data_IF_598052938208
#
_entry.id   IF_598052938208
#
_cell.length_a   1.000
_cell.length_b   1.000
_cell.length_c   1.000
_cell.angle_alpha   90.00
_cell.angle_beta   90.00
_cell.angle_gamma   90.00
#
_symmetry.space_group_name_H-M   'P 1'
#
loop_
_entity.id
_entity.type
_entity.pdbx_description
1 polymer ?
#
# COMPACT_ATOMS: atom_id res chain seq x y z
N UNK A 1 -9.27 30.59 24.48
CA UNK A 1 -9.27 29.45 24.12
C UNK A 1 -8.56 28.34 23.74
N UNK A 2 -8.16 27.51 24.58
CA UNK A 2 -7.28 26.67 24.42
C UNK A 2 -7.07 25.83 23.36
N UNK A 3 -6.02 25.83 22.48
CA UNK A 3 -6.47 24.34 20.85
C UNK A 3 -5.53 23.40 21.97
N UNK A 4 -6.30 22.31 21.48
CA UNK A 4 -6.22 20.88 21.76
C UNK A 4 -4.94 20.31 20.83
N UNK A 5 -3.50 20.34 20.50
CA UNK A 5 -2.89 19.61 19.61
C UNK A 5 -2.87 18.24 20.18
N UNK A 6 -3.32 17.39 19.45
CA UNK A 6 -3.17 15.99 19.31
C UNK A 6 -1.80 15.75 18.23
N UNK A 7 -0.60 15.57 19.04
CA UNK A 7 0.49 14.95 18.38
C UNK A 7 -0.12 13.56 18.52
N UNK A 8 -0.40 13.38 17.43
CA UNK A 8 -0.44 11.87 16.62
C UNK A 8 1.07 11.43 17.10
N UNK A 9 1.69 11.04 18.35
CA UNK A 9 3.08 10.41 18.22
C UNK A 9 3.10 8.74 17.28
N UNK A 10 3.45 9.11 16.42
CA UNK A 10 4.00 8.33 15.53
C UNK A 10 5.65 7.51 16.09
N UNK A 11 5.04 6.26 17.22
CA UNK A 11 6.03 5.15 17.72
C UNK A 11 6.60 4.60 16.27
N UNK A 12 7.74 5.17 15.52
CA UNK A 12 8.67 4.79 14.69
C UNK A 12 9.59 3.50 15.48
N UNK A 13 8.50 2.39 16.25
CA UNK A 13 8.31 0.74 16.37
C UNK A 13 9.38 0.34 14.68
N UNK A 14 10.43 0.74 15.03
CA UNK A 14 11.81 -0.45 13.95
C UNK A 14 11.77 -1.45 14.68
N UNK A 15 10.53 -2.40 14.81
CA UNK A 15 10.71 -3.90 15.46
C UNK A 15 11.42 -4.88 14.12
N UNK A 16 12.56 -4.69 14.56
CA UNK A 16 13.89 -5.80 13.91
C UNK A 16 13.66 -7.44 14.16
N UNK A 17 12.20 -7.06 13.29
CA UNK A 17 11.02 -8.44 13.27
C UNK A 17 12.50 -9.36 12.07
N UNK A 18 12.66 -10.82 12.47
CA UNK A 18 13.49 -11.64 11.53
C UNK A 18 13.07 -11.70 10.22
N UNK A 19 11.73 -11.28 10.13
CA UNK A 19 11.17 -11.14 8.67
C UNK A 19 11.93 -10.55 7.69
N UNK A 20 11.65 -8.98 8.56
CA UNK A 20 12.58 -7.75 8.10
C UNK A 20 13.98 -8.13 7.61
N UNK A 21 14.85 -9.03 8.29
CA UNK A 21 15.61 -8.66 7.99
C UNK A 21 16.46 -9.93 6.73
N UNK A 22 15.63 -11.03 6.98
CA UNK A 22 15.28 -11.55 5.41
C UNK A 22 14.70 -10.99 4.30
N UNK A 23 13.63 -10.12 4.65
CA UNK A 23 13.11 -9.33 2.92
C UNK A 23 14.18 -7.85 2.87
N UNK A 24 14.87 -7.82 3.57
CA UNK A 24 16.17 -6.74 3.46
C UNK A 24 16.78 -7.64 2.49
N UNK A 25 16.93 -9.15 2.59
CA UNK A 25 18.23 -9.78 1.89
C UNK A 25 17.49 -9.96 0.94
N UNK A 26 16.35 -10.65 0.66
CA UNK A 26 15.69 -10.48 -1.11
C UNK A 26 16.01 -9.21 -1.85
N UNK A 27 15.31 -8.08 -0.95
CA UNK A 27 14.99 -7.15 -1.59
C UNK A 27 16.79 -6.78 -2.43
N UNK A 28 17.77 -7.02 -1.56
CA UNK A 28 18.96 -6.04 -1.82
C UNK A 28 19.42 -7.29 -3.23
N UNK A 29 19.11 -8.17 -3.66
CA UNK A 29 19.84 -9.55 -4.74
C UNK A 29 19.05 -9.40 -5.83
N UNK A 30 17.79 -8.69 -6.17
CA UNK A 30 17.01 -8.35 -6.92
C UNK A 30 17.18 -7.24 -7.90
N UNK A 31 17.54 -7.42 -8.89
CA UNK A 31 17.22 -6.26 -9.85
C UNK A 31 16.72 -6.50 -11.46
N UNK A 32 16.24 -7.70 -11.22
CA UNK A 32 15.40 -7.49 -12.68
C UNK A 32 13.83 -8.08 -12.06
N UNK A 33 12.72 -8.09 -13.01
CA UNK A 33 11.33 -8.55 -12.70
C UNK A 33 11.44 -10.31 -12.31
N UNK A 34 12.47 -10.43 -13.20
CA UNK A 34 11.96 -12.23 -13.77
C UNK A 34 12.84 -12.83 -12.25
N UNK A 35 13.70 -12.52 -11.85
CA UNK A 35 14.51 -12.80 -10.82
C UNK A 35 13.74 -12.89 -9.40
N UNK A 36 12.98 -11.65 -9.02
CA UNK A 36 11.89 -11.75 -8.13
C UNK A 36 10.98 -12.52 -8.35
N UNK A 37 10.21 -12.77 -9.18
CA UNK A 37 9.27 -13.80 -9.54
C UNK A 37 9.74 -15.08 -9.17
N UNK A 38 11.06 -15.50 -10.11
CA UNK A 38 11.38 -16.93 -9.60
C UNK A 38 11.87 -17.29 -8.36
N UNK A 39 12.47 -16.15 -7.59
CA UNK A 39 12.34 -16.44 -5.81
C UNK A 39 11.01 -16.36 -5.07
N UNK A 40 10.06 -15.80 -5.75
CA UNK A 40 9.07 -15.50 -5.15
C UNK A 40 7.78 -16.98 -5.59
N UNK A 41 8.32 -17.48 -6.51
CA UNK A 41 7.37 -18.86 -6.76
C UNK A 41 7.71 -20.08 -5.91
N UNK A 42 8.90 -19.59 -4.84
CA UNK A 42 9.12 -20.77 -3.96
C UNK A 42 8.34 -20.65 -2.52
N UNK A 43 7.38 -19.79 -2.74
CA UNK A 43 6.65 -19.76 -1.48
C UNK A 43 5.20 -20.07 -1.36
N UNK A 44 4.59 -20.22 -0.07
CA UNK A 44 3.71 -21.06 0.41
C UNK A 44 2.38 -20.82 -0.64
N UNK A 45 2.38 -19.83 -0.93
CA UNK A 45 1.30 -18.53 -1.61
C UNK A 45 1.96 -17.85 -2.46
N UNK A 46 1.31 -17.39 -3.48
CA UNK A 46 2.29 -16.72 -4.88
C UNK A 46 0.82 -15.87 -5.51
N UNK A 47 0.82 -15.02 -5.73
CA UNK A 47 0.18 -13.85 -6.63
C UNK A 47 1.10 -12.77 -7.55
N UNK A 48 0.77 -12.53 -8.47
CA UNK A 48 1.07 -11.47 -9.11
C UNK A 48 0.06 -10.45 -9.86
N UNK A 49 0.42 -9.36 -9.65
CA UNK A 49 -0.45 -8.53 -10.12
C UNK A 49 1.09 -7.28 -11.43
N UNK A 50 0.21 -7.26 -12.36
CA UNK A 50 1.21 -7.04 -13.45
C UNK A 50 0.77 -5.95 -14.33
N UNK A 51 0.91 -4.03 -14.15
CA UNK A 51 0.66 -3.52 -15.10
C UNK A 51 1.31 -2.27 -15.30
N UNK A 52 0.90 -0.99 -16.03
CA UNK A 52 1.88 0.25 -16.12
C UNK A 52 0.70 1.04 -16.14
N UNK A 53 1.77 1.53 -14.31
CA UNK A 53 0.21 2.34 -13.70
C UNK A 53 0.74 3.77 -13.50
N UNK A 54 1.66 4.08 -13.34
CA UNK A 54 2.51 5.32 -13.25
C UNK A 54 2.93 5.74 -14.30
N UNK A 55 2.84 6.76 -15.10
CA UNK A 55 3.45 7.62 -16.00
C UNK A 55 4.44 6.84 -17.42
N UNK A 56 4.01 5.31 -17.95
CA UNK A 56 4.38 4.31 -18.25
C UNK A 56 5.74 3.74 -17.27
N UNK A 57 5.82 3.28 -16.69
CA UNK A 57 6.62 2.75 -16.17
C UNK A 57 6.18 1.12 -15.34
N UNK A 58 6.51 -0.38 -15.84
CA UNK A 58 6.17 -1.13 -15.74
C UNK A 58 6.06 -1.39 -13.89
N UNK A 59 5.06 -1.53 -13.13
CA UNK A 59 4.65 -1.38 -11.84
C UNK A 59 4.10 -3.38 -11.32
N UNK A 60 5.20 -3.87 -11.00
CA UNK A 60 4.71 -5.75 -10.75
C UNK A 60 4.53 -5.64 -8.84
N UNK A 61 3.45 -5.96 -8.42
CA UNK A 61 3.29 -6.49 -7.49
C UNK A 61 3.12 -7.63 -6.79
N UNK A 62 4.00 -8.18 -6.13
CA UNK A 62 4.37 -9.90 -6.26
C UNK A 62 3.49 -10.32 -4.28
N UNK A 63 2.77 -10.57 -4.03
CA UNK A 63 2.14 -11.19 -3.00
C UNK A 63 2.25 -12.01 -2.41
N UNK A 64 2.82 -12.81 -1.88
CA UNK A 64 3.51 -13.91 -0.85
C UNK A 64 3.37 -14.45 0.47
N UNK A 65 3.48 -15.24 1.47
CA UNK A 65 3.39 -15.71 2.49
C UNK A 65 4.77 -16.40 2.88
N UNK A 66 5.47 -16.52 3.41
CA UNK A 66 6.53 -16.98 3.97
C UNK A 66 6.30 -17.42 5.53
N UNK A 67 6.07 -18.31 6.35
CA UNK A 67 6.46 -18.71 7.97
C UNK A 67 5.27 -17.74 8.64
N UNK A 68 3.97 -18.06 7.87
CA UNK A 68 2.45 -17.59 8.58
C UNK A 68 3.07 -16.01 8.34
N UNK A 69 3.68 -15.14 7.83
CA UNK A 69 3.98 -13.76 7.22
C UNK A 69 3.26 -13.65 5.74
N UNK A 70 2.56 -12.40 6.19
CA UNK A 70 2.38 -12.36 4.44
C UNK A 70 3.24 -10.85 4.12
N UNK A 71 3.54 -11.11 2.76
CA UNK A 71 4.47 -10.20 2.01
C UNK A 71 4.23 -9.67 1.13
N UNK A 72 4.48 -8.27 0.63
CA UNK A 72 3.67 -7.42 -0.66
C UNK A 72 5.16 -7.07 -1.01
N UNK A 73 5.46 -7.10 -2.19
CA UNK A 73 7.17 -6.55 -3.29
C UNK A 73 5.99 -5.70 -4.21
N UNK A 74 6.19 -4.34 -4.07
CA UNK A 74 6.18 -3.79 -5.43
C UNK A 74 7.43 -3.28 -6.04
N UNK A 75 7.64 -3.67 -6.90
CA UNK A 75 8.60 -3.76 -8.06
C UNK A 75 8.26 -2.33 -9.05
N UNK A 76 9.21 -1.15 -9.13
CA UNK A 76 8.85 -0.29 -10.40
C UNK A 76 10.08 -0.29 -11.22
N UNK A 77 9.88 -0.31 -13.06
CA UNK A 77 11.21 -0.25 -13.03
C UNK A 77 10.55 0.23 -14.60
N UNK A 78 11.53 0.08 -15.72
CA UNK A 78 11.42 0.42 -17.05
C UNK A 78 11.86 -1.31 -18.16
N UNK A 79 11.60 -1.02 -18.64
CA UNK A 79 11.61 -2.65 -19.55
C UNK A 79 11.70 -3.64 -18.42
N UNK A 80 12.94 -4.51 -18.45
CA UNK A 80 13.03 -5.60 -17.67
C UNK A 80 13.69 -5.24 -16.36
N UNK A 81 14.18 -3.57 -16.46
CA UNK A 81 15.08 -3.38 -15.59
C UNK A 81 14.15 -2.96 -14.07
N UNK A 82 14.13 -3.70 -12.81
CA UNK A 82 13.93 -2.90 -12.03
C UNK A 82 14.57 -1.36 -11.39
N UNK A 83 13.95 -0.25 -10.92
CA UNK A 83 14.11 0.79 -10.63
C UNK A 83 14.07 0.59 -9.16
N UNK A 84 12.97 0.26 -8.40
CA UNK A 84 12.46 0.91 -7.52
C UNK A 84 11.79 -0.14 -6.86
N UNK A 85 11.85 -0.49 -5.65
CA UNK A 85 11.04 -2.18 -5.02
C UNK A 85 10.73 -1.12 -3.55
N UNK A 86 9.60 -1.60 -3.17
CA UNK A 86 8.66 -1.25 -2.08
C UNK A 86 8.57 -2.56 -1.65
N UNK A 87 8.98 -3.10 -0.36
CA UNK A 87 8.38 -4.15 0.61
C UNK A 87 7.65 -4.12 1.77
N UNK A 88 6.62 -4.64 1.75
CA UNK A 88 5.51 -4.45 3.22
C UNK A 88 5.25 -5.80 3.73
N UNK A 89 6.15 -5.94 4.80
CA UNK A 89 5.46 -6.78 5.95
C UNK A 89 4.56 -6.88 6.75
N UNK A 90 3.76 -8.13 6.51
CA UNK A 90 2.53 -7.42 7.56
C UNK A 90 2.13 -9.11 8.26
N UNK A 91 2.40 -8.55 9.88
CA UNK A 91 2.34 -10.01 10.95
C UNK A 91 1.43 -9.20 11.33
N UNK A 92 0.39 -10.37 12.33
CA UNK A 92 -0.62 -9.89 13.30
C UNK A 92 0.25 -10.33 15.13
N UNK A 93 0.01 -9.27 15.47
CA UNK A 93 0.63 -9.29 17.02
C UNK A 93 -0.68 -9.85 17.85
N UNK A 94 -0.25 -10.56 18.48
CA UNK A 94 -1.78 -11.33 19.19
C UNK A 94 -1.91 -10.36 20.31
N UNK A 95 -1.16 -9.65 21.02
CA UNK A 95 -1.05 -9.24 22.39
C UNK A 95 -2.34 -7.74 22.01
N UNK A 96 -1.60 -7.12 20.97
CA UNK A 96 -2.07 -5.78 20.36
C UNK A 96 -3.50 -6.23 19.79
N UNK A 97 -3.86 -7.54 19.09
CA UNK A 97 -5.22 -7.50 18.74
C UNK A 97 -5.39 -7.20 17.12
N UNK A 98 -4.13 -6.40 16.72
CA UNK A 98 -3.58 -6.19 15.33
C UNK A 98 -2.88 -6.38 14.58
N UNK A 99 -2.80 -6.36 13.26
CA UNK A 99 -1.76 -6.44 12.16
C UNK A 99 -0.33 -5.62 12.74
N UNK A 100 0.67 -5.70 12.46
CA UNK A 100 1.78 -4.64 12.54
C UNK A 100 2.20 -5.08 11.15
N UNK A 101 2.59 -3.71 10.71
CA UNK A 101 3.06 -3.78 9.06
C UNK A 101 4.87 -3.17 8.82
N UNK A 102 5.63 -3.72 8.25
CA UNK A 102 6.65 -3.10 8.27
C UNK A 102 7.34 -2.75 6.41
N UNK A 103 7.64 -1.81 6.71
CA UNK A 103 7.97 -1.28 5.27
C UNK A 103 9.49 -0.98 4.77
N UNK A 104 10.09 -1.73 3.62
CA UNK A 104 11.04 -1.61 3.49
C UNK A 104 11.28 -0.86 1.98
N UNK A 105 11.84 -0.06 1.77
CA UNK A 105 11.79 0.64 0.20
C UNK A 105 13.35 0.29 -0.20
N UNK A 106 13.70 -0.02 -0.88
CA UNK A 106 15.31 -0.51 -1.58
C UNK A 106 15.26 0.28 -3.13
N UNK A 107 16.20 1.37 -3.42
CA UNK A 107 16.45 2.13 -4.45
C UNK A 107 17.30 1.54 -5.41
N UNK A 108 17.01 0.82 -6.43
CA UNK A 108 18.47 -0.24 -7.21
C UNK A 108 19.08 1.08 -7.93
N UNK A 109 18.00 2.46 -8.55
CA UNK A 109 18.76 3.57 -8.71
C UNK A 109 17.89 4.68 -7.61
N UNK A 110 19.06 5.73 -7.13
CA UNK A 110 18.91 6.37 -6.16
C UNK A 110 17.92 8.02 -6.43
N UNK A 111 18.44 7.95 -8.49
CA UNK A 111 17.83 8.88 -9.00
C UNK A 111 16.59 8.99 -9.67
N UNK A 112 16.05 7.24 -9.83
CA UNK A 112 14.68 7.42 -10.33
C UNK A 112 13.66 7.44 -8.99
N UNK A 113 14.10 7.09 -8.02
CA UNK A 113 13.03 7.19 -7.07
C UNK A 113 12.48 9.25 -6.92
N UNK A 114 13.32 9.62 -6.95
CA UNK A 114 13.34 11.82 -7.19
C UNK A 114 12.62 12.00 -8.73
N UNK A 115 13.06 11.43 -9.53
CA UNK A 115 12.37 11.40 -10.69
C UNK A 115 10.75 10.93 -10.65
N UNK A 116 10.52 10.10 -10.30
CA UNK A 116 9.25 9.43 -10.03
C UNK A 116 7.77 10.59 -9.21
N UNK A 117 8.89 10.49 -7.58
CA UNK A 117 7.83 11.64 -7.28
C UNK A 117 7.87 12.60 -7.99
N UNK A 118 9.03 13.85 -8.83
CA UNK A 118 9.08 14.53 -9.13
C UNK A 118 7.57 14.82 -10.41
N UNK A 119 7.43 13.50 -10.66
CA UNK A 119 6.45 13.61 -11.94
C UNK A 119 5.04 13.03 -11.30
N UNK A 120 4.70 12.70 -10.14
CA UNK A 120 3.81 12.41 -9.06
C UNK A 120 3.24 13.29 -8.88
N UNK A 121 4.18 13.91 -8.36
CA UNK A 121 3.69 15.75 -7.17
C UNK A 121 3.26 16.80 -8.32
N UNK A 122 3.67 16.78 -9.76
CA UNK A 122 3.44 17.22 -10.87
C UNK A 122 1.92 17.11 -11.15
N UNK A 123 1.79 15.64 -11.13
CA UNK A 123 0.46 14.99 -11.80
C UNK A 123 -0.80 15.14 -11.29
N UNK A 124 -0.43 15.19 -9.43
CA UNK A 124 -1.17 15.21 -8.63
C UNK A 124 -1.43 16.40 -7.61
N UNK A 125 -0.44 17.10 -8.31
CA UNK A 125 -0.27 18.96 -7.79
C UNK A 125 0.12 18.63 -5.98
N UNK A 126 0.41 17.25 -5.78
CA UNK A 126 0.95 17.24 -4.49
C UNK A 126 2.51 16.80 -3.69
N UNK A 127 3.00 17.25 -2.59
CA UNK A 127 4.27 17.76 -1.81
C UNK A 127 5.10 16.17 -1.26
N UNK A 128 4.61 15.12 -2.12
CA UNK A 128 4.95 13.74 -1.15
C UNK A 128 6.77 13.60 -1.23
N UNK A 129 7.20 12.84 -0.40
CA UNK A 129 8.48 12.69 -0.44
C UNK A 129 8.61 10.59 -0.17
N UNK A 130 9.56 10.73 -0.45
CA UNK A 130 10.30 9.59 -0.06
C UNK A 130 9.24 8.48 1.10
N UNK A 131 9.91 9.23 1.99
CA UNK A 131 8.85 8.71 3.32
C UNK A 131 7.62 8.34 2.68
N UNK A 132 6.39 8.88 1.52
CA UNK A 132 5.29 9.00 1.55
C UNK A 132 5.51 7.32 0.61
N UNK A 133 5.96 6.66 0.47
CA UNK A 133 6.05 5.28 0.41
C UNK A 133 5.96 4.17 1.33
N UNK A 134 6.19 4.57 2.80
CA UNK A 134 5.81 4.21 3.96
C UNK A 134 4.58 3.99 4.34
N UNK A 135 4.25 2.41 3.83
CA UNK A 135 2.54 1.68 4.27
C UNK A 135 1.29 2.20 3.48
N UNK A 136 0.75 2.02 2.74
CA UNK A 136 -0.76 2.13 2.39
C UNK A 136 -1.29 2.10 3.33
N UNK A 137 -2.57 3.34 3.24
CA UNK A 137 -3.51 2.74 4.09
C UNK A 137 -4.47 2.15 4.06
N UNK A 138 -4.21 1.58 2.80
CA UNK A 138 -5.63 0.26 2.26
C UNK A 138 -4.83 -1.23 1.68
N UNK A 139 -5.57 -2.13 2.33
CA UNK A 139 -4.94 -3.37 1.37
C UNK A 139 -5.54 -3.39 0.24
N UNK A 140 -4.95 -4.18 -0.79
CA UNK A 140 -5.27 -4.83 -2.04
C UNK A 140 -7.05 -4.24 -2.04
N UNK A 141 -7.52 -3.71 -3.42
CA UNK A 141 -8.28 -3.06 -3.89
C UNK A 141 -8.97 -4.59 -4.25
N UNK A 142 -9.92 -5.10 -3.85
CA UNK A 142 -10.40 -6.30 -4.16
C UNK A 142 -11.61 -6.57 -3.76
N UNK A 143 -12.46 -7.29 -4.03
CA UNK A 143 -13.99 -7.75 -3.78
C UNK A 143 -13.36 -9.11 -3.25
N UNK A 144 -12.98 -8.87 -2.31
CA UNK A 144 -12.52 -9.85 -1.19
C UNK A 144 -13.25 -11.52 -1.64
N UNK A 145 -12.74 -12.59 -1.98
CA UNK A 145 -13.19 -13.78 -2.06
C UNK A 145 -13.25 -14.09 -0.06
N UNK A 146 -13.80 -12.88 0.65
CA UNK A 146 -14.09 -13.84 1.96
C UNK A 146 -15.19 -14.63 2.45
N UNK A 147 -15.04 -15.66 2.90
CA UNK A 147 -15.92 -16.55 3.51
C UNK A 147 -17.46 -15.58 4.00
N UNK A 148 -18.59 -16.01 3.16
CA UNK A 148 -19.46 -15.55 3.82
C UNK A 148 -19.37 -14.25 3.57
N UNK A 149 -18.96 -13.71 2.49
CA UNK A 149 -19.47 -11.87 2.15
C UNK A 149 -18.93 -10.68 2.87
N UNK A 150 -18.52 -10.89 3.83
CA UNK A 150 -18.31 -9.88 5.06
C UNK A 150 -17.14 -8.82 4.84
N UNK A 151 -17.62 -7.39 4.42
CA UNK A 151 -16.37 -6.58 3.78
C UNK A 151 -15.03 -6.63 3.96
N UNK A 152 -13.85 -6.35 3.86
CA UNK A 152 -12.55 -6.35 4.33
C UNK A 152 -12.76 -5.16 5.24
N UNK A 153 -11.58 -4.98 5.84
CA UNK A 153 -11.08 -3.38 6.85
C UNK A 153 -11.31 -2.35 5.57
N UNK A 154 -10.50 -2.42 4.56
CA UNK A 154 -10.45 -1.05 3.39
C UNK A 154 -12.00 -0.66 3.23
N UNK A 155 -12.25 -1.77 3.23
CA UNK A 155 -13.96 -1.39 2.58
C UNK A 155 -14.88 -0.55 3.85
N UNK A 156 -14.19 -1.31 4.71
CA UNK A 156 -14.93 -0.84 6.10
C UNK A 156 -14.57 0.93 6.05
N UNK A 157 -13.38 1.32 5.95
CA UNK A 157 -12.40 2.46 6.25
C UNK A 157 -13.17 3.29 5.34
N UNK A 158 -13.28 2.84 4.11
CA UNK A 158 -13.33 3.72 3.08
C UNK A 158 -15.14 4.09 2.98
N UNK A 159 -15.81 3.17 3.43
CA UNK A 159 -17.02 4.08 3.70
C UNK A 159 -17.35 4.65 4.85
N UNK A 160 -16.74 4.65 5.98
CA UNK A 160 -16.43 5.93 7.00
C UNK A 160 -15.97 6.76 6.18
N UNK A 161 -15.08 6.77 5.14
CA UNK A 161 -15.17 8.36 4.74
C UNK A 161 -15.88 8.81 4.04
N UNK A 162 -16.67 7.89 3.27
CA UNK A 162 -17.98 8.52 2.10
C UNK A 162 -19.15 9.03 3.46
N UNK A 163 -19.63 7.84 4.02
CA UNK A 163 -20.02 8.25 4.60
C UNK A 163 -20.41 9.83 5.53
N UNK A 164 -18.97 10.29 6.06
CA UNK A 164 -18.77 11.31 6.84
C UNK A 164 -18.38 12.60 5.53
N UNK A 165 -18.53 12.07 4.64
CA UNK A 165 -18.19 13.11 3.67
C UNK A 165 -16.80 13.93 3.50
N UNK A 166 -15.97 13.04 4.06
CA UNK A 166 -14.72 13.37 4.14
C UNK A 166 -13.49 13.77 2.91
N UNK A 167 -14.32 14.13 2.22
CA UNK A 167 -13.73 14.98 1.13
C UNK A 167 -12.23 14.75 0.77
N UNK A 168 -11.79 15.37 1.90
CA UNK A 168 -10.33 16.09 2.18
C UNK A 168 -9.29 14.59 2.12
N UNK A 169 -9.84 14.14 2.99
CA UNK A 169 -9.22 12.24 3.46
C UNK A 169 -9.52 11.80 1.97
N UNK A 170 -10.50 11.86 1.28
CA UNK A 170 -10.24 10.92 -0.23
C UNK A 170 -9.37 11.23 -1.13
N UNK A 171 -9.04 12.74 -0.90
CA UNK A 171 -7.88 13.31 -2.14
C UNK A 171 -6.82 12.83 -2.01
N UNK A 172 -7.08 13.39 -0.17
CA UNK A 172 -5.09 12.52 0.18
C UNK A 172 -5.05 11.38 -0.66
N UNK A 173 -6.11 10.30 0.18
CA UNK A 173 -5.54 9.03 -0.73
C UNK A 173 -5.59 8.41 -2.05
N UNK A 174 -6.53 9.62 -3.21
CA UNK A 174 -6.35 9.44 -4.38
C UNK A 174 -5.14 10.31 -5.12
N UNK A 175 -4.57 10.76 -4.39
CA UNK A 175 -3.45 11.55 -5.02
C UNK A 175 -1.84 10.60 -4.01
N UNK A 176 -2.40 9.15 -3.82
CA UNK A 176 -1.16 8.45 -2.85
C UNK A 176 -0.16 8.02 -3.58
N UNK A 177 0.89 7.84 -3.11
CA UNK A 177 1.87 7.02 -4.06
C UNK A 177 1.69 5.39 -4.66
N UNK A 178 0.57 4.77 -3.44
CA UNK A 178 0.17 3.54 -3.36
C UNK A 178 -1.16 3.73 -4.33
N UNK A 179 -0.96 2.61 -5.56
CA UNK A 179 -1.90 2.63 -6.10
C UNK A 179 -3.43 1.81 -5.58
N UNK A 180 -3.09 1.40 -3.96
CA UNK A 180 -4.65 1.11 -3.51
C UNK A 180 -5.06 2.00 -2.94
N UNK A 181 -4.08 2.60 -2.36
CA UNK A 181 -5.20 4.08 -1.82
C UNK A 181 -6.09 5.04 -2.89
N UNK A 182 -4.87 5.22 -3.73
CA UNK A 182 -5.41 5.95 -4.50
C UNK A 182 -6.84 5.49 -5.86
N UNK A 183 -6.92 3.82 -5.80
CA UNK A 183 -8.17 3.44 -6.22
C UNK A 183 -9.56 3.83 -5.25
N UNK A 184 -9.08 3.46 -3.90
CA UNK A 184 -10.27 3.71 -2.43
C UNK A 184 -10.56 4.69 -2.20
N UNK A 185 -9.18 5.92 -2.16
CA UNK A 185 -9.85 7.23 -2.61
C UNK A 185 -10.75 7.71 -4.32
N UNK A 186 -10.45 7.48 -5.56
CA UNK A 186 -11.18 8.03 -6.29
C UNK A 186 -12.49 7.23 -6.25
N UNK A 187 -12.41 6.01 -5.95
CA UNK A 187 -14.11 5.42 -6.00
C UNK A 187 -14.80 6.14 -4.62
N UNK A 188 -14.04 6.35 -3.24
CA UNK A 188 -15.14 7.16 -2.20
C UNK A 188 -14.92 8.62 -3.38
N UNK A 189 -14.17 9.30 -3.54
CA UNK A 189 -14.54 10.46 -4.13
C UNK A 189 -15.89 10.39 -5.52
N UNK A 190 -15.89 9.11 -6.15
CA UNK A 190 -16.84 8.91 -7.03
C UNK A 190 -18.08 8.86 -6.03
N UNK A 191 -17.87 8.55 -5.53
CA UNK A 191 -19.35 7.73 -4.73
C UNK A 191 -19.92 9.16 -3.80
N UNK A 192 -19.38 9.80 -3.08
CA UNK A 192 -19.81 11.30 -2.58
C UNK A 192 -20.51 12.22 -3.31
N UNK A 193 -19.97 12.40 -4.82
CA UNK A 193 -20.37 13.24 -6.19
C UNK A 193 -21.06 12.40 -6.94
N UNK A 194 -21.64 11.08 -6.89
CA UNK A 194 -22.64 10.36 -7.53
C UNK A 194 -23.72 10.00 -7.10
N UNK A 195 -23.41 10.23 -5.95
CA UNK A 195 -24.68 8.80 -5.12
C UNK A 195 -25.38 9.57 -3.80
N UNK A 196 -26.55 10.09 -2.99
CA UNK A 196 -27.38 10.01 -2.17
C UNK A 196 -27.17 8.61 -1.83
N UNK A 197 -25.60 7.29 -1.97
CA UNK A 197 -25.86 5.94 -1.10
C UNK A 197 -25.36 6.08 0.04
N UNK A 198 -26.26 6.05 0.92
CA UNK A 198 -25.79 5.78 2.38
C UNK A 198 -25.46 4.05 2.23
N UNK A 199 -24.07 4.17 2.33
CA UNK A 199 -24.60 2.43 2.66
C UNK A 199 -24.83 2.21 3.84
N UNK A 200 -25.31 0.99 4.71
CA UNK A 200 -26.05 0.47 5.00
C UNK A 200 -25.08 0.69 6.33
N UNK A 201 -25.07 0.91 7.28
CA UNK A 201 -24.81 1.47 8.58
C UNK A 201 -23.70 -0.18 9.52
N UNK A 202 -22.48 -0.55 8.53
CA UNK A 202 -21.89 -1.86 8.91
C UNK A 202 -21.08 -1.82 10.40
N UNK A 203 -21.63 -0.93 11.26
CA UNK A 203 -21.50 -1.25 12.75
C UNK A 203 -22.23 -2.16 13.23
N UNK A 204 -23.47 -2.74 12.25
CA UNK A 204 -23.53 -3.59 13.20
C UNK A 204 -24.13 -5.33 12.44
N UNK A 205 -22.92 -5.06 11.58
CA UNK A 205 -22.61 -6.87 11.06
C UNK A 205 -21.39 -7.19 11.76
#
# INVERSE_FOLDING_TARGET
MKWLIISLLFINASTNLPETDAMKGFLKKAKSFNEIEKKTLKAQQFAVSKGETDFGYKHWVYTFTINNSHFEVIAIGINDSVQMMIAVSRSYDSKLKKSIYDTVVNYVNSSFGKRYLSKHNKLYRSSLSIKSFTRPSFSMFGIGCGGAGSPTASTIEMTKLVNQQNEKQLILLASSVHANDRIHGTVGLYMIKKTGFQYPNMQNI
#
